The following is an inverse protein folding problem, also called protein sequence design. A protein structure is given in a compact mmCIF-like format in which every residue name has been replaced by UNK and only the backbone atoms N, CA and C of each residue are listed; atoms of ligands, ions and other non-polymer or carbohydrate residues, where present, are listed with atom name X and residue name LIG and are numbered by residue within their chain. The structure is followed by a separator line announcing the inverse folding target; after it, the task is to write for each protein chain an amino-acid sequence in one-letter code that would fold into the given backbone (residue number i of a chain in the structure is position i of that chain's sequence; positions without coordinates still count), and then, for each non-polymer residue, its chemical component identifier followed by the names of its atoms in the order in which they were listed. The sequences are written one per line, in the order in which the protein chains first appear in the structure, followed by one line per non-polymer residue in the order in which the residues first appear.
data_IF_507550816382
#
_entry.id   IF_507550816382
#
_cell.length_a   1.000
_cell.length_b   1.000
_cell.length_c   1.000
_cell.angle_alpha   90.00
_cell.angle_beta   90.00
_cell.angle_gamma   90.00
#
_symmetry.space_group_name_H-M   'P 1'
#
loop_
_entity.id
_entity.type
_entity.pdbx_description
1 polymer ?
#
# COMPACT_ATOMS: atom_id res chain seq x y z
N UNK A 1 -5.35 -21.04 -12.61
CA UNK A 1 -5.21 -20.57 -13.78
C UNK A 1 -3.34 -19.58 -13.85
N UNK A 2 -3.02 -18.91 -14.80
CA UNK A 2 -2.00 -18.14 -14.44
C UNK A 2 -2.14 -16.99 -14.35
N UNK A 3 -1.74 -16.34 -13.27
CA UNK A 3 -2.19 -15.34 -12.48
C UNK A 3 -0.87 -14.67 -12.00
N UNK A 4 -0.05 -13.88 -12.75
CA UNK A 4 0.83 -12.88 -12.73
C UNK A 4 1.20 -11.80 -11.64
N UNK A 5 1.89 -11.70 -10.90
CA UNK A 5 1.45 -10.28 -9.97
C UNK A 5 2.76 -9.60 -10.37
N UNK A 6 3.12 -8.01 -10.64
CA UNK A 6 4.61 -7.74 -10.89
C UNK A 6 4.76 -6.15 -10.63
N UNK A 7 5.94 -5.84 -10.32
CA UNK A 7 5.99 -4.50 -10.01
C UNK A 7 5.57 -3.36 -11.32
N UNK A 8 6.08 -4.13 -12.75
CA UNK A 8 5.93 -3.50 -14.32
C UNK A 8 5.03 -4.38 -15.14
N UNK A 9 3.75 -4.00 -14.77
CA UNK A 9 3.06 -4.92 -15.58
C UNK A 9 3.10 -4.58 -16.82
N UNK A 10 3.05 -3.27 -17.54
CA UNK A 10 3.05 -2.59 -19.15
C UNK A 10 4.43 -3.22 -19.37
N UNK A 11 5.36 -3.47 -18.78
CA UNK A 11 6.63 -3.93 -19.17
C UNK A 11 6.72 -5.40 -19.79
N UNK A 12 5.95 -6.11 -18.71
CA UNK A 12 5.99 -7.58 -18.63
C UNK A 12 4.83 -7.99 -19.85
N UNK A 13 3.81 -6.90 -19.97
CA UNK A 13 3.10 -6.99 -21.06
C UNK A 13 3.81 -6.92 -22.70
N UNK A 14 4.95 -6.15 -22.76
CA UNK A 14 5.42 -5.49 -23.56
C UNK A 14 6.38 -6.60 -24.18
N UNK A 15 6.86 -7.04 -23.42
CA UNK A 15 7.54 -8.62 -23.05
C UNK A 15 7.03 -10.03 -23.75
N UNK A 16 5.40 -9.51 -23.49
CA UNK A 16 5.01 -11.16 -23.85
C UNK A 16 4.62 -10.73 -25.44
N UNK A 17 4.31 -9.57 -25.62
CA UNK A 17 4.23 -9.60 -26.93
C UNK A 17 5.27 -9.43 -27.73
N UNK A 18 6.36 -9.02 -28.00
CA UNK A 18 7.13 -9.31 -28.38
C UNK A 18 8.09 -11.04 -28.26
N UNK A 19 7.35 -11.63 -27.32
CA UNK A 19 7.31 -13.24 -27.85
C UNK A 19 6.42 -13.64 -28.16
N UNK A 20 4.99 -13.04 -29.44
CA UNK A 20 4.36 -13.32 -30.00
C UNK A 20 3.11 -13.66 -29.42
N UNK A 21 2.82 -13.50 -28.08
CA UNK A 21 1.67 -13.37 -27.36
C UNK A 21 0.79 -12.13 -27.79
N UNK A 22 -0.58 -12.20 -27.88
CA UNK A 22 -1.41 -10.93 -27.62
C UNK A 22 -2.14 -10.37 -26.65
N UNK A 23 -2.18 -9.35 -26.41
CA UNK A 23 -2.13 -8.87 -25.08
C UNK A 23 -3.03 -7.53 -24.93
N UNK A 24 -3.86 -7.43 -24.35
CA UNK A 24 -4.41 -6.05 -24.23
C UNK A 24 -5.29 -5.63 -25.85
N UNK A 25 -5.34 -6.56 -26.74
CA UNK A 25 -6.15 -6.79 -28.12
C UNK A 25 -7.85 -7.07 -28.06
N UNK A 26 -8.44 -6.87 -26.76
CA UNK A 26 -9.73 -7.36 -26.78
C UNK A 26 -10.09 -8.84 -27.11
N UNK A 27 -8.99 -10.11 -26.87
CA UNK A 27 -9.62 -11.75 -27.07
C UNK A 27 -10.25 -11.46 -25.71
N UNK A 28 -11.22 -12.62 -26.09
CA UNK A 28 -12.33 -13.30 -24.91
C UNK A 28 -11.52 -14.15 -24.18
N UNK A 29 -10.96 -13.89 -23.44
CA UNK A 29 -10.54 -15.35 -22.29
C UNK A 29 -11.33 -16.63 -22.62
N UNK A 30 -10.93 -17.47 -22.90
CA UNK A 30 -11.15 -18.93 -22.92
C UNK A 30 -11.22 -19.44 -21.47
N UNK A 31 -10.07 -19.41 -20.63
CA UNK A 31 -10.01 -20.16 -19.03
C UNK A 31 -9.96 -18.91 -18.07
N UNK A 32 -9.25 -17.81 -18.53
CA UNK A 32 -9.46 -16.50 -17.50
C UNK A 32 -10.34 -15.93 -17.32
N UNK A 33 -11.35 -16.19 -17.20
CA UNK A 33 -12.75 -14.83 -17.39
C UNK A 33 -12.60 -13.92 -16.30
N UNK A 34 -12.70 -14.05 -15.39
CA UNK A 34 -11.94 -12.64 -14.49
C UNK A 34 -11.30 -11.64 -14.65
N UNK A 35 -9.78 -12.04 -16.12
CA UNK A 35 -9.13 -11.27 -16.59
C UNK A 35 -9.29 -10.04 -17.06
N UNK A 36 -9.02 -9.06 -16.71
CA UNK A 36 -9.00 -7.76 -17.62
C UNK A 36 -8.66 -7.80 -18.49
N UNK A 37 -9.56 -7.15 -19.71
CA UNK A 37 -9.16 -7.13 -21.02
C UNK A 37 -7.78 -6.68 -21.43
N UNK A 38 -7.25 -5.50 -20.61
CA UNK A 38 -5.95 -4.92 -20.61
C UNK A 38 -4.78 -5.62 -20.49
N UNK A 39 -5.02 -6.63 -19.17
CA UNK A 39 -4.20 -6.98 -18.57
C UNK A 39 -4.36 -8.84 -18.95
N UNK A 40 -5.19 -9.46 -20.03
CA UNK A 40 -5.18 -10.59 -20.93
C UNK A 40 -4.23 -10.38 -22.17
N UNK A 41 -3.55 -11.83 -22.13
CA UNK A 41 -2.53 -12.33 -22.81
C UNK A 41 -2.92 -13.44 -23.55
N UNK A 42 -3.08 -13.85 -24.46
CA UNK A 42 -3.38 -14.90 -25.30
C UNK A 42 -2.08 -15.34 -25.90
N UNK A 43 -1.13 -16.82 -25.29
CA UNK A 43 -0.10 -17.10 -25.70
C UNK A 43 -0.58 -18.37 -26.75
N UNK A 44 0.29 -18.85 -27.39
CA UNK A 44 0.36 -19.83 -28.37
C UNK A 44 0.24 -21.32 -27.59
N UNK A 45 0.43 -21.34 -26.16
CA UNK A 45 0.42 -22.09 -25.33
C UNK A 45 -0.44 -22.18 -24.35
N UNK A 46 -1.36 -21.06 -24.27
CA UNK A 46 -2.34 -20.73 -23.32
C UNK A 46 -2.53 -19.05 -22.96
N UNK A 47 -3.26 -19.49 -21.63
CA UNK A 47 -3.40 -17.47 -21.34
C UNK A 47 -2.88 -17.30 -20.01
N UNK A 48 -2.67 -16.11 -20.12
CA UNK A 48 -2.33 -15.36 -18.84
C UNK A 48 -2.38 -13.99 -18.30
N UNK A 49 -2.55 -13.47 -17.20
CA UNK A 49 -3.26 -12.48 -16.66
C UNK A 49 -1.77 -11.37 -15.96
N UNK A 50 -1.66 -10.92 -16.33
CA UNK A 50 -0.40 -9.95 -15.55
C UNK A 50 -1.14 -8.69 -14.90
N UNK A 51 -0.61 -8.73 -13.92
CA UNK A 51 -1.40 -7.97 -12.82
C UNK A 51 -0.01 -6.92 -12.20
N UNK A 52 -0.29 -5.58 -11.92
CA UNK A 52 0.57 -4.72 -11.35
C UNK A 52 0.00 -5.33 -9.54
N UNK A 53 1.54 -4.45 -8.84
CA UNK A 53 0.61 -4.53 -7.30
C UNK A 53 -0.60 -3.53 -6.91
N UNK A 54 -1.13 -2.66 -7.40
CA UNK A 54 -2.48 -2.47 -7.12
C UNK A 54 -3.60 -2.88 -7.51
N UNK A 55 -3.45 -4.02 -8.41
CA UNK A 55 -4.83 -4.93 -8.79
C UNK A 55 -3.91 -6.14 -8.17
N UNK A 56 -3.64 -6.27 -7.35
CA UNK A 56 -3.27 -7.28 -6.61
C UNK A 56 -4.22 -8.21 -5.68
N UNK A 57 -5.53 -7.19 -5.26
CA UNK A 57 -6.65 -7.62 -4.62
C UNK A 57 -7.40 -8.46 -5.51
N UNK A 58 -7.46 -8.30 -7.24
CA UNK A 58 -8.54 -8.78 -7.95
C UNK A 58 -7.64 -10.05 -8.33
N UNK A 59 -7.02 -10.45 -8.16
CA UNK A 59 -6.06 -12.03 -8.64
C UNK A 59 -7.45 -12.71 -7.45
N UNK A 60 -7.40 -13.97 -8.12
CA UNK A 60 -8.42 -15.06 -8.32
C UNK A 60 -8.01 -16.17 -7.10
N UNK A 61 -6.24 -16.18 -7.28
CA UNK A 61 -5.17 -17.13 -7.12
C UNK A 61 -4.71 -17.10 -6.05
N UNK A 62 -4.39 -16.44 -5.47
CA UNK A 62 -3.89 -15.61 -4.32
C UNK A 62 -4.69 -14.90 -3.30
N UNK A 63 -4.92 -15.91 -2.06
CA UNK A 63 -6.08 -16.02 -0.84
C UNK A 63 -5.84 -14.99 -0.32
N UNK A 64 -6.45 -14.60 1.23
CA UNK A 64 -6.22 -13.42 1.51
C UNK A 64 -5.07 -14.44 2.75
N UNK A 65 -5.36 -16.23 2.93
CA UNK A 65 -4.74 -16.06 3.25
C UNK A 65 -3.18 -16.50 3.09
N UNK A 66 -2.83 -16.62 1.97
CA UNK A 66 -1.70 -16.21 1.27
C UNK A 66 -0.75 -14.91 1.39
N UNK A 67 -1.83 -14.02 1.50
CA UNK A 67 -1.23 -12.55 1.55
C UNK A 67 -0.73 -12.55 3.34
N UNK A 68 -1.36 -13.04 4.07
CA UNK A 68 -1.28 -13.49 5.28
C UNK A 68 -0.17 -14.16 5.62
N UNK A 69 0.05 -15.11 5.32
CA UNK A 69 1.25 -15.70 5.03
C UNK A 69 2.81 -15.01 4.92
N UNK A 70 2.58 -14.46 3.27
CA UNK A 70 3.63 -13.52 3.05
C UNK A 70 4.00 -12.75 4.03
N UNK A 71 3.14 -11.50 4.59
CA UNK A 71 3.34 -10.52 5.45
C UNK A 71 3.89 -11.03 6.92
N UNK A 72 3.98 -12.34 7.03
CA UNK A 72 4.16 -12.62 8.05
C UNK A 72 6.03 -12.83 7.99
N UNK A 73 6.17 -13.32 6.73
CA UNK A 73 7.34 -14.24 6.26
C UNK A 73 8.34 -12.44 6.28
N UNK A 74 7.63 -11.88 5.75
CA UNK A 74 8.23 -10.11 5.46
C UNK A 74 8.19 -9.64 6.56
N UNK A 75 7.94 -9.38 7.85
CA UNK A 75 7.87 -9.29 9.00
C UNK A 75 9.11 -9.31 9.87
N UNK A 76 10.25 -10.20 9.24
CA UNK A 76 11.83 -9.95 9.62
C UNK A 76 12.39 -9.30 8.74
N UNK A 77 12.17 -8.69 7.73
CA UNK A 77 12.75 -8.25 6.00
C UNK A 77 13.07 -6.96 6.35
N UNK A 78 14.49 -6.54 6.64
CA UNK A 78 14.97 -5.01 6.63
C UNK A 78 15.02 -5.14 4.84
N UNK A 79 14.57 -4.03 4.28
CA UNK A 79 14.65 -3.87 2.91
C UNK A 79 16.36 -3.47 2.91
N UNK A 80 16.97 -4.07 2.60
CA UNK A 80 18.50 -3.78 2.24
C UNK A 80 18.64 -2.30 0.82
N UNK A 81 18.74 -1.19 1.60
CA UNK A 81 18.36 -0.01 0.76
C UNK A 81 19.52 -0.22 -0.56
N UNK A 82 18.90 0.35 -1.80
CA UNK A 82 19.39 0.48 -2.78
C UNK A 82 21.37 0.64 -3.15
N UNK A 83 21.86 0.12 -3.44
CA UNK A 83 23.19 0.89 -3.40
C UNK A 83 22.98 2.04 -4.16
N UNK A 84 23.12 3.22 -3.53
CA UNK A 84 23.68 4.65 -4.18
C UNK A 84 22.68 5.64 -3.23
N UNK A 85 22.15 5.11 -2.17
CA UNK A 85 21.84 6.32 -1.14
C UNK A 85 22.65 6.93 -0.36
N UNK A 86 23.36 8.28 -0.95
CA UNK A 86 24.14 8.93 0.24
C UNK A 86 23.26 8.91 1.66
N UNK A 87 24.26 8.67 2.51
CA UNK A 87 24.02 8.03 4.20
C UNK A 87 23.50 9.69 4.68
N UNK A 88 22.28 9.67 5.12
CA UNK A 88 21.58 10.91 6.32
C UNK A 88 22.34 9.93 7.04
N UNK A 89 23.10 10.94 8.33
CA UNK A 89 23.58 10.53 9.15
C UNK A 89 22.30 11.20 10.36
N UNK A 90 21.83 9.74 10.97
CA UNK A 90 20.45 9.68 12.19
C UNK A 90 19.62 10.53 12.44
N UNK A 91 18.84 10.81 11.83
CA UNK A 91 17.45 11.01 12.49
C UNK A 91 17.14 9.95 13.86
N UNK A 92 16.56 10.84 15.06
CA UNK A 92 16.46 9.37 15.70
C UNK A 92 14.50 9.59 15.77
N UNK A 93 14.39 8.24 15.69
CA UNK A 93 13.30 8.03 15.33
C UNK A 93 12.22 8.66 15.89
N UNK A 94 11.89 9.34 14.88
CA UNK A 94 10.32 10.41 15.52
C UNK A 94 9.36 9.41 16.03
N UNK A 95 9.24 8.48 16.89
CA UNK A 95 8.42 7.16 18.06
C UNK A 95 6.66 7.57 16.75
N UNK A 96 6.13 7.30 16.18
CA UNK A 96 4.82 7.35 15.80
C UNK A 96 4.18 7.54 16.66
N UNK A 97 2.71 8.86 16.76
CA UNK A 97 1.74 9.19 18.11
C UNK A 97 0.90 7.43 18.17
N UNK A 98 1.84 6.67 18.72
CA UNK A 98 0.60 5.73 19.83
C UNK A 98 -0.66 6.35 20.29
N UNK A 99 -2.05 5.57 20.08
CA UNK A 99 -3.34 6.32 20.30
C UNK A 99 -3.28 6.78 21.92
N UNK A 100 -2.21 7.26 22.67
CA UNK A 100 -1.75 7.88 23.46
C UNK A 100 -1.73 9.22 23.74
N UNK A 101 -2.03 10.14 21.84
CA UNK A 101 -2.30 11.15 21.73
C UNK A 101 -3.52 11.97 22.33
N UNK A 102 -4.67 11.31 22.01
CA UNK A 102 -5.51 11.96 22.38
C UNK A 102 -5.71 12.38 24.32
N UNK A 103 -5.26 11.79 24.65
CA UNK A 103 -5.66 11.96 26.09
C UNK A 103 -4.58 13.48 26.59
N UNK A 104 -3.82 13.27 25.90
CA UNK A 104 -2.45 14.82 26.09
C UNK A 104 -2.87 15.62 25.54
N UNK A 105 -3.97 15.80 23.96
CA UNK A 105 -4.86 16.92 23.41
C UNK A 105 -5.61 17.33 24.63
N UNK A 106 -6.44 16.34 25.65
CA UNK A 106 -7.64 16.42 26.32
C UNK A 106 -6.96 17.41 27.41
N UNK A 107 -5.91 16.66 28.11
CA UNK A 107 -5.47 17.12 29.32
C UNK A 107 -4.91 18.43 29.18
N UNK A 108 -3.85 19.06 28.09
CA UNK A 108 -3.70 20.20 27.57
C UNK A 108 -5.19 21.25 27.34
N UNK A 109 -6.12 20.93 26.70
CA UNK A 109 -7.35 21.74 26.83
C UNK A 109 -7.88 21.93 27.60
N UNK A 110 -8.07 21.46 28.75
CA UNK A 110 -8.76 21.24 30.35
C UNK A 110 -7.87 22.32 31.09
N UNK A 111 -6.51 22.12 31.25
CA UNK A 111 -5.64 22.98 31.33
C UNK A 111 -5.80 24.81 31.40
N UNK A 112 -5.75 24.61 29.55
CA UNK A 112 -6.09 25.75 29.14
C UNK A 112 -7.47 26.44 29.38
N UNK A 113 -8.38 26.09 29.28
CA UNK A 113 -10.03 25.87 30.19
C UNK A 113 -10.14 26.92 31.53
N UNK A 114 -9.33 26.04 32.25
CA UNK A 114 -9.12 26.42 33.90
C UNK A 114 -8.25 27.62 33.93
N UNK A 115 -7.20 27.79 33.34
CA UNK A 115 -6.19 28.43 33.17
C UNK A 115 -6.97 30.47 32.95
N UNK A 116 -7.43 29.67 31.75
CA UNK A 116 -8.30 31.27 31.29
C UNK A 116 -9.44 31.62 31.81
N UNK A 117 -10.16 30.36 32.68
CA UNK A 117 -11.50 31.03 34.01
C UNK A 117 -10.87 31.64 34.69
N UNK A 118 -9.82 31.29 35.28
CA UNK A 118 -9.28 31.56 36.89
C UNK A 118 -8.67 33.38 36.49
N UNK A 119 -8.07 33.39 35.40
CA UNK A 119 -7.48 34.71 34.47
C UNK A 119 -8.50 35.80 34.78
N UNK A 120 -9.96 35.04 34.09
CA UNK A 120 -10.95 35.96 33.65
C UNK A 120 -11.64 36.41 34.72
N UNK A 121 -11.67 35.26 35.76
CA UNK A 121 -12.37 35.90 37.04
C UNK A 121 -11.66 37.03 37.86
N UNK A 122 -9.74 36.73 37.75
CA UNK A 122 -9.30 37.54 38.25
C UNK A 122 -9.03 39.32 37.24
N UNK A 123 -9.81 39.04 36.37
CA UNK A 123 -9.67 40.42 35.82
C UNK A 123 -11.01 40.70 35.46
N UNK A 124 -12.10 40.33 36.61
CA UNK A 124 -13.18 40.95 36.63
C UNK A 124 -13.30 42.32 37.63
N UNK A 125 -13.48 43.44 37.42
CA UNK A 125 -13.82 44.36 38.60
C UNK A 125 -14.38 44.39 39.30
N UNK A 126 -14.42 44.75 40.91
CA UNK A 126 -15.24 44.31 41.60
C UNK A 126 -16.65 45.87 41.01
N UNK A 127 -17.77 45.79 41.18
CA UNK A 127 -19.29 46.14 40.87
C UNK A 127 -18.93 47.42 41.71
#
# INVERSE_FOLDING_TARGET
MPEQLTKHPDVTLQVLRSAGARCGTGETPQILKSCPAERFCQLPGGEICVFGLPDAARMTQITKADWQALTATMAGVTPTAAPGAPGAPGTPATVPPTAASWLWIVIALLIGVVLGAVLSRRRRPPP
#
